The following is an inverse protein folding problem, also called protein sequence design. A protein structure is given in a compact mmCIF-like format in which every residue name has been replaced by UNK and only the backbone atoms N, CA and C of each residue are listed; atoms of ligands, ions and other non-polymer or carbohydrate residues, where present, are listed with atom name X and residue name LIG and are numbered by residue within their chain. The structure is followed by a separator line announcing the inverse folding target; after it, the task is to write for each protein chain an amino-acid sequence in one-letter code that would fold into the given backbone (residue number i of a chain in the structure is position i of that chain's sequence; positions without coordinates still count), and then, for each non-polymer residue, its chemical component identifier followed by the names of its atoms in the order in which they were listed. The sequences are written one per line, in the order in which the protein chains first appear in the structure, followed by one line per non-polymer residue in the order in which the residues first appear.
data_IF_482072678899
#
_entry.id   IF_482072678899
#
_cell.length_a   1.000
_cell.length_b   1.000
_cell.length_c   1.000
_cell.angle_alpha   90.00
_cell.angle_beta   90.00
_cell.angle_gamma   90.00
#
_symmetry.space_group_name_H-M   'P 1'
#
loop_
_entity.id
_entity.type
_entity.pdbx_description
1 polymer ?
#
# COMPACT_ATOMS: atom_id res chain seq x y z
N UNK A 1 17.16 40.30 -16.75
CA UNK A 1 16.87 39.18 -16.79
C UNK A 1 15.35 38.48 -16.00
N UNK A 2 14.53 38.46 -16.09
CA UNK A 2 13.36 37.86 -14.87
C UNK A 2 13.80 36.72 -14.73
N UNK A 3 14.14 36.90 -13.61
CA UNK A 3 14.10 35.20 -12.42
C UNK A 3 13.03 34.90 -12.58
N UNK A 4 12.64 33.89 -12.68
CA UNK A 4 11.39 32.85 -12.48
C UNK A 4 11.60 31.36 -11.93
N UNK A 5 10.50 31.40 -10.89
CA UNK A 5 10.30 29.87 -10.56
C UNK A 5 9.43 29.01 -11.37
N UNK A 6 9.74 27.42 -12.01
CA UNK A 6 8.52 27.19 -12.64
C UNK A 6 8.30 25.83 -11.76
N UNK A 7 7.16 26.02 -12.06
CA UNK A 7 6.82 24.16 -11.20
C UNK A 7 5.66 23.39 -11.67
N UNK A 8 6.42 22.46 -11.90
CA UNK A 8 5.44 21.40 -12.94
C UNK A 8 4.38 20.86 -12.04
N UNK A 9 2.97 20.27 -12.88
CA UNK A 9 1.90 19.83 -12.12
C UNK A 9 1.56 20.60 -11.00
N UNK A 10 1.18 22.07 -11.39
CA UNK A 10 0.77 22.50 -10.13
C UNK A 10 -0.70 22.35 -9.94
N UNK A 11 -1.52 21.50 -10.73
CA UNK A 11 -2.84 21.19 -10.85
C UNK A 11 -2.48 20.55 -9.47
N UNK A 12 -1.45 19.53 -9.00
CA UNK A 12 -1.32 18.68 -7.29
C UNK A 12 -1.11 19.36 -6.62
N UNK A 13 -0.92 20.64 -6.49
CA UNK A 13 -1.21 21.66 -5.21
C UNK A 13 -2.71 22.78 -5.12
N UNK A 14 -3.06 22.84 -3.77
CA UNK A 14 -3.32 23.88 -3.04
C UNK A 14 -2.26 24.97 -3.37
N UNK A 15 -2.72 25.91 -3.79
CA UNK A 15 -1.35 27.53 -3.52
C UNK A 15 -2.13 28.72 -2.79
N UNK A 16 -1.60 29.44 -2.22
CA UNK A 16 -1.80 30.54 -1.59
C UNK A 16 -0.97 31.39 -1.13
N UNK A 17 -1.40 32.77 -1.58
CA UNK A 17 -0.23 34.19 -1.36
C UNK A 17 -0.87 34.81 0.46
N UNK A 18 0.29 34.97 0.76
CA UNK A 18 0.11 35.89 2.22
C UNK A 18 0.96 36.10 2.49
N UNK A 19 1.51 37.76 3.05
CA UNK A 19 2.03 38.13 3.56
C UNK A 19 3.11 38.10 2.19
N UNK A 20 2.86 38.17 0.97
CA UNK A 20 4.12 38.61 0.25
C UNK A 20 4.72 36.50 -0.29
N UNK A 21 4.18 36.02 0.49
CA UNK A 21 4.58 34.70 0.54
C UNK A 21 3.57 33.51 0.07
N UNK A 22 4.40 32.70 -1.44
CA UNK A 22 3.84 31.76 -1.95
C UNK A 22 3.50 30.42 -1.17
N UNK A 23 2.60 29.76 -0.79
CA UNK A 23 2.51 28.47 -0.14
C UNK A 23 2.38 27.33 -1.05
N UNK A 24 2.59 26.30 -1.11
CA UNK A 24 2.02 25.33 -2.39
C UNK A 24 1.71 24.52 -1.10
N UNK A 25 0.65 23.87 -1.11
CA UNK A 25 0.27 22.73 0.11
C UNK A 25 -0.03 21.30 -1.24
N UNK A 26 0.23 19.99 -1.05
CA UNK A 26 -0.34 19.23 -2.40
C UNK A 26 -1.65 18.20 -1.67
N UNK A 27 -2.36 18.21 -2.76
CA UNK A 27 -3.53 18.15 -2.59
C UNK A 27 -3.35 16.71 -2.41
N UNK A 28 -4.20 16.37 -1.85
CA UNK A 28 -4.68 14.77 -1.70
C UNK A 28 -5.14 14.03 -3.07
N UNK A 29 -4.48 13.01 -3.77
CA UNK A 29 -4.68 12.82 -4.68
C UNK A 29 -5.66 11.33 -4.51
N UNK A 30 -7.04 11.44 -5.16
CA UNK A 30 -7.57 10.00 -5.52
C UNK A 30 -6.73 9.30 -7.06
N UNK A 31 -6.29 8.14 -6.59
CA UNK A 31 -5.81 7.85 -8.16
C UNK A 31 -6.61 6.39 -8.24
N UNK A 32 -6.32 5.97 -9.35
CA UNK A 32 -6.73 4.44 -9.71
C UNK A 32 -5.86 3.63 -9.68
N UNK A 33 -6.13 2.52 -9.76
CA UNK A 33 -5.78 1.03 -9.70
C UNK A 33 -3.86 0.98 -10.61
N UNK A 34 -4.17 1.40 -11.66
CA UNK A 34 -2.82 1.64 -12.65
C UNK A 34 -2.13 2.68 -12.43
N UNK A 35 -2.56 3.74 -11.44
CA UNK A 35 -2.02 4.46 -11.22
C UNK A 35 -1.12 4.39 -9.96
N UNK A 36 -1.84 3.74 -9.28
CA UNK A 36 -1.06 2.99 -7.94
C UNK A 36 -0.26 2.03 -7.95
N UNK A 37 -0.68 1.14 -9.06
CA UNK A 37 0.74 0.00 -9.39
C UNK A 37 2.23 0.86 -10.38
N UNK A 38 1.85 1.81 -10.89
CA UNK A 38 3.15 2.59 -11.30
C UNK A 38 3.97 3.57 -10.37
N UNK A 39 3.13 3.93 -9.36
CA UNK A 39 3.57 4.70 -8.44
C UNK A 39 4.75 3.81 -7.46
N UNK A 40 5.81 4.20 -6.94
CA UNK A 40 6.85 4.13 -6.59
C UNK A 40 6.49 4.39 -5.24
N UNK A 41 6.45 3.29 -4.37
CA UNK A 41 6.05 2.82 -3.05
C UNK A 41 7.21 2.89 -1.98
N UNK A 42 8.66 3.13 -2.32
CA UNK A 42 9.42 3.07 -1.89
C UNK A 42 9.86 4.45 -0.44
N UNK A 43 10.19 3.80 0.82
CA UNK A 43 10.07 5.25 1.75
C UNK A 43 8.75 5.58 1.80
N UNK A 44 7.69 4.76 1.09
CA UNK A 44 6.06 5.54 1.42
C UNK A 44 5.78 4.92 3.17
N UNK A 45 4.61 5.55 3.39
CA UNK A 45 4.24 5.31 4.59
C UNK A 45 2.69 5.14 4.56
N UNK A 46 1.94 4.01 5.15
CA UNK A 46 0.31 4.26 4.96
C UNK A 46 0.35 5.19 6.00
N UNK A 47 -0.74 5.97 5.86
CA UNK A 47 -1.45 6.89 6.59
C UNK A 47 -2.65 6.05 7.31
N UNK A 48 -3.42 5.60 6.53
CA UNK A 48 -4.53 5.22 6.81
C UNK A 48 -4.97 4.02 5.87
N UNK A 49 -5.09 2.82 6.41
CA UNK A 49 -6.29 1.45 5.49
C UNK A 49 -7.58 0.70 6.18
N UNK A 50 -8.26 0.58 5.82
CA UNK A 50 -9.36 -0.41 6.35
C UNK A 50 -9.73 -1.11 4.93
N UNK A 51 -9.81 -2.57 4.94
CA UNK A 51 -9.70 -3.18 4.28
C UNK A 51 -11.16 -4.37 4.89
N UNK A 52 -12.13 -4.39 4.07
CA UNK A 52 -13.34 -4.81 4.83
C UNK A 52 -14.03 -6.33 3.93
N UNK A 53 -14.99 -6.70 3.94
CA UNK A 53 -15.36 -7.79 3.91
C UNK A 53 -17.09 -7.72 3.91
N UNK A 54 -18.06 -7.06 3.22
CA UNK A 54 -19.35 -6.46 3.40
C UNK A 54 -18.78 -5.27 4.80
N UNK A 55 -19.37 -5.96 5.78
CA UNK A 55 -19.27 -4.87 7.21
C UNK A 55 -17.79 -5.49 8.25
N UNK A 56 -17.34 -7.11 7.80
CA UNK A 56 -16.21 -7.13 8.58
C UNK A 56 -15.06 -6.30 8.40
N UNK A 57 -14.22 -5.56 9.37
CA UNK A 57 -13.09 -5.27 9.31
C UNK A 57 -12.05 -6.42 9.34
N UNK A 58 -11.22 -6.81 8.19
CA UNK A 58 -10.36 -7.43 7.95
C UNK A 58 -9.03 -7.24 8.73
N UNK A 59 -8.30 -5.91 7.73
CA UNK A 59 -7.18 -4.97 8.70
C UNK A 59 -7.42 -3.64 8.75
N UNK A 60 -6.92 -2.74 9.31
CA UNK A 60 -6.23 -1.27 9.64
C UNK A 60 -5.42 -1.13 9.83
N UNK A 61 -4.10 -1.73 9.35
CA UNK A 61 -3.07 -1.58 9.77
C UNK A 61 -2.40 -0.44 9.20
N UNK A 62 -1.03 0.02 9.92
CA UNK A 62 -0.51 0.84 9.00
C UNK A 62 0.76 0.53 8.14
N UNK A 63 1.03 -0.79 8.24
CA UNK A 63 1.95 -1.71 7.33
C UNK A 63 1.68 -2.53 6.23
N UNK A 64 2.18 -2.53 5.41
CA UNK A 64 1.78 -3.45 4.10
C UNK A 64 1.93 -4.80 4.40
N UNK A 65 2.94 -5.62 5.01
CA UNK A 65 3.34 -6.69 5.31
C UNK A 65 1.97 -6.89 6.03
N UNK A 66 1.90 -6.33 7.53
CA UNK A 66 0.55 -6.58 8.31
C UNK A 66 -0.53 -6.72 8.10
N UNK A 67 -0.80 -6.04 6.66
CA UNK A 67 -2.58 -5.40 6.18
C UNK A 67 -1.93 -7.21 5.29
N UNK A 68 -1.00 -7.54 4.39
CA UNK A 68 -1.15 -8.62 3.82
C UNK A 68 -1.46 -10.04 4.63
N UNK A 69 -0.90 -9.89 5.87
CA UNK A 69 -0.67 -11.09 6.65
C UNK A 69 -2.24 -11.05 7.53
N UNK A 70 -2.82 -9.97 7.97
CA UNK A 70 -4.37 -10.59 7.90
C UNK A 70 -5.23 -10.52 7.02
N UNK A 71 -4.88 -10.43 5.77
CA UNK A 71 -5.90 -11.12 4.45
C UNK A 71 -5.52 -12.57 4.42
N UNK A 72 -4.08 -13.20 4.59
CA UNK A 72 -3.94 -14.46 4.11
C UNK A 72 -4.92 -15.30 5.56
N UNK A 73 -4.17 -14.83 7.00
CA UNK A 73 -5.29 -15.23 8.41
C UNK A 73 -6.42 -15.43 8.18
N UNK A 74 -7.10 -14.71 6.94
CA UNK A 74 -8.75 -15.14 6.65
C UNK A 74 -8.93 -16.04 5.67
N UNK A 75 -7.69 -16.76 5.05
CA UNK A 75 -7.48 -17.76 3.64
C UNK A 75 -7.79 -18.93 4.08
N UNK A 76 -7.95 -20.22 3.62
CA UNK A 76 -7.68 -21.49 3.83
C UNK A 76 -5.90 -21.60 3.26
N UNK A 77 -5.02 -22.25 3.57
CA UNK A 77 -3.44 -22.42 3.46
C UNK A 77 -3.58 -22.57 1.73
N UNK A 78 -3.86 -23.40 1.44
CA UNK A 78 -4.23 -24.06 -0.01
C UNK A 78 -4.29 -23.17 -0.89
N UNK A 79 -5.68 -22.28 -0.65
CA UNK A 79 -5.73 -20.80 -1.30
C UNK A 79 -4.56 -20.07 -1.11
N UNK A 80 -4.09 -19.75 -0.26
CA UNK A 80 -3.05 -18.81 -0.32
C UNK A 80 -1.76 -19.24 -1.07
N UNK A 81 -1.63 -20.59 -1.08
CA UNK A 81 -0.34 -21.03 -2.25
C UNK A 81 -0.88 -21.49 -3.39
N UNK A 82 -1.71 -21.21 -3.59
CA UNK A 82 -2.45 -21.19 -4.87
C UNK A 82 -2.20 -19.90 -5.76
N UNK A 83 -2.17 -18.76 -4.79
CA UNK A 83 -3.04 -17.25 -5.76
C UNK A 83 -2.08 -16.44 -5.27
N UNK A 84 -1.60 -16.90 -4.41
CA UNK A 84 0.19 -15.85 -4.11
C UNK A 84 1.34 -15.18 -4.69
N UNK A 85 1.92 -14.47 -5.23
CA UNK A 85 3.24 -14.44 -5.62
C UNK A 85 4.16 -14.35 -5.08
N UNK A 86 4.16 -14.45 -3.29
CA UNK A 86 5.54 -14.26 -2.91
C UNK A 86 5.47 -16.01 -2.67
N UNK A 87 7.15 -16.42 -2.30
CA UNK A 87 7.69 -17.35 -2.24
C UNK A 87 7.47 -17.44 -0.76
N UNK A 88 6.68 -18.99 -0.35
CA UNK A 88 6.30 -18.99 0.86
C UNK A 88 7.02 -20.98 0.78
N UNK A 89 7.46 -20.95 2.26
CA UNK A 89 7.87 -22.13 2.73
C UNK A 89 7.41 -23.01 4.06
N UNK A 90 7.11 -23.95 4.15
CA UNK A 90 5.72 -25.02 5.18
C UNK A 90 6.75 -24.87 6.16
N UNK A 91 8.12 -25.09 6.37
CA UNK A 91 9.51 -25.02 7.47
C UNK A 91 9.61 -23.69 8.09
N UNK A 92 10.44 -23.70 9.16
CA UNK A 92 10.82 -22.81 10.11
C UNK A 92 12.36 -22.23 9.25
N UNK A 93 12.15 -21.27 8.59
CA UNK A 93 13.27 -21.01 7.60
C UNK A 93 13.62 -19.17 7.92
N UNK A 94 13.39 -19.05 9.39
CA UNK A 94 13.22 -17.04 9.84
C UNK A 94 15.13 -16.88 9.65
N UNK A 95 15.26 -15.89 9.31
CA UNK A 95 16.04 -15.12 9.22
C UNK A 95 17.16 -15.34 8.03
N UNK A 96 16.73 -17.02 7.03
CA UNK A 96 17.75 -17.23 6.25
C UNK A 96 17.01 -16.59 4.91
N UNK A 97 17.60 -16.16 3.87
CA UNK A 97 17.34 -15.30 2.57
C UNK A 97 16.08 -15.18 2.25
N UNK A 98 16.28 -14.27 3.47
CA UNK A 98 15.09 -12.82 4.24
C UNK A 98 14.15 -13.72 4.51
N UNK A 99 13.86 -14.88 4.37
CA UNK A 99 12.39 -15.80 5.30
C UNK A 99 12.12 -15.22 6.56
N UNK A 100 10.96 -14.85 7.17
CA UNK A 100 10.25 -14.56 8.25
C UNK A 100 9.74 -15.48 8.80
N UNK A 101 9.77 -16.24 9.35
CA UNK A 101 8.50 -16.84 10.33
C UNK A 101 7.07 -16.51 11.10
N UNK A 102 6.56 -17.03 10.14
CA UNK A 102 4.78 -16.40 10.81
C UNK A 102 4.13 -17.33 11.56
N UNK A 103 4.44 -17.12 12.95
CA UNK A 103 3.81 -18.00 13.74
C UNK A 103 2.24 -17.89 13.41
N UNK A 104 1.66 -16.83 13.23
CA UNK A 104 -0.29 -17.22 13.09
C UNK A 104 -0.65 -18.50 11.65
N UNK A 105 0.28 -18.19 10.77
CA UNK A 105 -0.11 -18.68 9.58
C UNK A 105 0.73 -20.11 9.49
N UNK A 106 1.42 -20.28 10.32
CA UNK A 106 2.90 -21.24 10.16
C UNK A 106 3.54 -21.61 9.03
N UNK A 107 4.22 -20.53 8.50
CA UNK A 107 5.05 -20.58 7.77
C UNK A 107 5.97 -19.32 7.13
N UNK A 108 7.35 -20.18 6.30
CA UNK A 108 8.18 -18.41 6.64
C UNK A 108 7.90 -18.07 5.09
N UNK A 109 7.45 -16.91 4.96
CA UNK A 109 7.12 -16.01 3.87
C UNK A 109 8.74 -14.75 3.75
N UNK A 110 9.46 -15.16 2.63
CA UNK A 110 10.33 -14.46 1.93
C UNK A 110 9.80 -12.85 1.69
N UNK A 111 10.76 -11.93 2.25
CA UNK A 111 10.19 -10.44 2.35
C UNK A 111 10.17 -9.80 1.17
N UNK A 112 9.44 -8.83 0.88
CA UNK A 112 9.31 -8.00 -0.27
C UNK A 112 9.48 -6.70 -0.25
N UNK A 113 9.62 -5.96 -1.37
CA UNK A 113 9.44 -4.31 -1.12
C UNK A 113 8.27 -4.14 -1.03
N UNK A 114 7.84 -2.84 -0.78
CA UNK A 114 6.17 -1.85 -0.43
C UNK A 114 5.80 -2.18 -1.69
N UNK A 115 6.22 -1.90 -3.07
CA UNK A 115 5.71 -1.71 -4.06
C UNK A 115 5.02 -3.01 -4.40
N UNK A 116 6.26 -4.36 -4.75
CA UNK A 116 5.53 -5.86 -4.81
C UNK A 116 4.66 -6.29 -4.05
N UNK A 117 4.88 -5.89 -2.17
CA UNK A 117 3.98 -5.96 -1.28
C UNK A 117 2.23 -5.13 -1.54
N UNK A 118 2.32 -3.88 -1.89
CA UNK A 118 1.13 -3.28 -2.00
C UNK A 118 0.23 -4.65 -3.26
N UNK A 119 1.19 -4.80 -4.30
CA UNK A 119 0.84 -5.66 -5.62
C UNK A 119 -0.33 -6.79 -5.05
N UNK A 120 0.39 -7.25 -4.58
CA UNK A 120 0.12 -8.68 -3.71
C UNK A 120 -1.07 -8.30 -3.07
N UNK A 121 -1.23 -7.15 -2.24
CA UNK A 121 -2.63 -6.64 -1.15
C UNK A 121 -3.49 -6.71 -2.11
N UNK A 122 -3.73 -6.07 -3.50
CA UNK A 122 -4.28 -5.76 -4.56
C UNK A 122 -5.12 -6.91 -4.98
N UNK A 123 -4.16 -7.90 -5.64
CA UNK A 123 -4.00 -8.94 -6.04
C UNK A 123 -5.43 -9.93 -5.00
N UNK A 124 -4.92 -9.82 -3.40
CA UNK A 124 -5.50 -10.57 -2.58
C UNK A 124 -6.90 -10.01 -2.15
N UNK A 125 -6.97 -8.90 -2.64
CA UNK A 125 -8.40 -8.36 -2.52
C UNK A 125 -9.61 -8.57 -3.47
N UNK A 126 -8.84 -8.55 -4.54
CA UNK A 126 -9.41 -9.50 -5.58
C UNK A 126 -10.14 -10.55 -5.69
N UNK A 127 -9.16 -11.94 -5.40
CA UNK A 127 -9.11 -13.03 -5.22
C UNK A 127 -10.28 -13.30 -3.93
N UNK A 128 -10.60 -12.46 -2.82
CA UNK A 128 -11.08 -12.57 -1.65
C UNK A 128 -12.48 -12.11 -1.25
N UNK A 129 -12.29 -11.05 -2.87
CA UNK A 129 -13.73 -10.10 -2.96
C UNK A 129 -14.06 -9.01 -2.04
N UNK A 130 -13.17 -8.57 -1.56
CA UNK A 130 -12.86 -7.87 -0.64
C UNK A 130 -12.94 -6.02 -0.92
N UNK A 131 -13.25 -5.06 -0.21
CA UNK A 131 -13.12 -3.77 -0.58
C UNK A 131 -11.67 -3.31 0.39
N UNK A 132 -11.22 -2.11 -0.16
CA UNK A 132 -10.08 -1.54 1.03
C UNK A 132 -10.13 0.05 0.48
N UNK A 133 -10.23 1.04 1.35
CA UNK A 133 -9.63 2.35 1.21
C UNK A 133 -8.31 2.27 1.94
N UNK A 134 -6.91 3.32 1.33
CA UNK A 134 -5.72 3.29 1.76
C UNK A 134 -5.47 4.32 1.08
N UNK A 135 -4.85 5.07 2.38
CA UNK A 135 -4.27 6.45 2.05
C UNK A 135 -2.35 6.01 2.27
N UNK A 136 -1.58 6.82 1.75
CA UNK A 136 -0.14 6.75 1.75
C UNK A 136 0.49 8.25 1.77
N UNK A 137 1.38 8.45 2.19
CA UNK A 137 2.25 9.27 2.09
C UNK A 137 3.54 8.95 1.81
N UNK A 138 3.68 9.34 0.75
CA UNK A 138 5.01 9.18 -0.56
C UNK A 138 6.31 9.87 -0.18
N UNK A 139 7.35 9.16 -0.15
CA UNK A 139 8.69 10.01 -0.15
C UNK A 139 8.73 11.43 -0.47
N UNK A 140 8.01 11.62 -1.33
CA UNK A 140 7.73 13.31 -1.85
C UNK A 140 6.95 14.21 -1.06
N UNK A 141 6.42 13.49 0.16
CA UNK A 141 5.83 14.41 0.91
C UNK A 141 4.02 14.04 0.43
N UNK A 142 3.84 14.06 -1.03
CA UNK A 142 2.53 13.32 -1.84
C UNK A 142 1.76 12.30 -0.78
N UNK A 143 0.16 12.78 -1.17
CA UNK A 143 -0.61 11.93 -0.20
C UNK A 143 -1.28 11.64 -1.16
N UNK A 144 -1.36 9.89 -1.23
CA UNK A 144 -2.37 9.79 -2.97
C UNK A 144 -3.46 8.44 -1.66
N UNK A 145 -4.69 8.31 -2.67
CA UNK A 145 -5.44 8.23 -1.87
C UNK A 145 -6.20 6.84 -2.77
N UNK A 146 -6.47 5.94 -2.50
CA UNK A 146 -7.14 4.58 -3.51
C UNK A 146 -8.21 3.98 -2.73
N UNK A 147 -9.39 3.86 -3.85
CA UNK A 147 -10.27 3.57 -3.19
C UNK A 147 -10.78 2.33 -4.04
N UNK A 148 -11.04 0.93 -3.98
CA UNK A 148 -11.92 -0.36 -4.23
C UNK A 148 -12.70 -0.63 -3.51
N UNK A 149 -14.36 -0.75 -4.16
CA UNK A 149 -15.28 -1.16 -4.01
C UNK A 149 -15.57 -2.66 -4.68
N UNK A 150 -16.28 -3.97 -3.66
CA UNK A 150 -16.24 -5.29 -4.75
C UNK A 150 -18.41 -4.59 -4.77
#
# INVERSE_FOLDING_TARGET
MTEAICIQNINQYIYEIHENTLTLTPKNIDITEEELIKTNLHSSKILQCMIKKNDEIISTKRKYLSNLNNIWQRMPMQKILQTTSFNMKLTNEDGKDGYNWSNKLKISIQSRDANYTMKEILNMIKVNKYSIHISIKLESGQIINYKYNM
#
